data_IF_988126745570
#
_entry.id   IF_988126745570
#
_cell.length_a   1.000
_cell.length_b   1.000
_cell.length_c   1.000
_cell.angle_alpha   90.00
_cell.angle_beta   90.00
_cell.angle_gamma   90.00
#
_symmetry.space_group_name_H-M   'P 1'
#
loop_
_entity.id
_entity.type
_entity.pdbx_description
1 polymer ?
#
# COMPACT_ATOMS: atom_id res chain seq x y z
N UNK A 1 17.11 5.96 17.11
CA UNK A 1 17.28 4.80 17.42
C UNK A 1 15.82 3.54 16.72
N UNK A 2 16.07 3.23 16.34
CA UNK A 2 15.11 2.05 15.83
C UNK A 2 14.05 1.35 16.96
N UNK A 3 13.47 0.58 17.48
CA UNK A 3 12.99 -0.69 17.92
C UNK A 3 13.33 -1.29 16.78
N UNK A 4 13.57 -2.50 16.88
CA UNK A 4 13.79 -4.01 15.92
C UNK A 4 12.52 -4.51 16.44
N UNK A 5 11.64 -5.13 15.21
CA UNK A 5 11.15 -6.56 14.95
C UNK A 5 11.41 -7.16 16.58
N UNK A 6 10.33 -7.90 17.24
CA UNK A 6 10.25 -8.94 17.72
C UNK A 6 8.99 -8.63 17.79
N UNK A 7 7.78 -9.73 17.58
CA UNK A 7 6.45 -9.89 18.02
C UNK A 7 6.41 -11.75 17.58
N UNK A 8 7.81 -12.11 18.25
CA UNK A 8 7.60 -13.66 19.02
C UNK A 8 7.74 -13.26 20.49
N UNK A 9 7.30 -12.85 21.28
CA UNK A 9 7.44 -12.50 22.52
C UNK A 9 6.33 -13.38 23.20
N UNK A 10 5.27 -13.77 22.58
CA UNK A 10 4.49 -14.43 23.17
C UNK A 10 4.81 -16.00 24.03
N UNK A 11 5.98 -16.50 23.44
CA UNK A 11 6.42 -17.76 23.96
C UNK A 11 7.12 -17.29 25.25
N UNK A 12 8.09 -15.85 25.45
CA UNK A 12 9.00 -15.82 26.21
C UNK A 12 8.22 -15.30 27.60
N UNK A 13 6.60 -14.97 28.14
CA UNK A 13 6.67 -14.61 28.86
C UNK A 13 6.54 -15.99 30.28
N UNK A 14 6.01 -16.91 29.56
CA UNK A 14 5.67 -17.80 30.39
C UNK A 14 6.74 -18.64 30.84
N UNK A 15 8.11 -18.49 30.69
CA UNK A 15 9.64 -19.37 30.93
C UNK A 15 9.68 -18.70 31.98
N UNK A 16 9.72 -17.04 32.74
CA UNK A 16 10.19 -17.00 33.86
C UNK A 16 9.18 -17.76 34.91
N UNK A 17 8.26 -17.81 35.04
CA UNK A 17 7.07 -18.84 35.89
C UNK A 17 7.60 -19.57 36.41
N UNK A 18 8.92 -20.34 35.85
CA UNK A 18 9.34 -21.85 36.11
C UNK A 18 10.69 -22.00 36.62
N UNK A 19 11.70 -21.09 37.10
CA UNK A 19 12.66 -20.59 37.47
C UNK A 19 12.62 -20.36 39.10
N UNK A 20 11.92 -20.56 40.06
CA UNK A 20 11.30 -20.38 41.22
C UNK A 20 11.47 -22.10 42.20
N UNK A 21 11.89 -23.08 41.28
CA UNK A 21 11.49 -24.50 41.80
C UNK A 21 12.94 -25.00 42.45
N UNK A 22 13.85 -24.88 43.34
CA UNK A 22 15.07 -25.46 43.13
C UNK A 22 14.48 -27.44 43.87
N UNK A 23 14.53 -28.11 43.10
CA UNK A 23 14.19 -29.42 43.25
C UNK A 23 13.47 -29.89 41.92
N UNK A 24 14.57 -30.67 41.43
CA UNK A 24 13.82 -31.63 40.03
C UNK A 24 12.63 -31.79 39.42
N UNK A 25 12.93 -30.83 38.14
CA UNK A 25 12.97 -30.59 37.27
C UNK A 25 13.62 -30.23 35.53
N UNK A 26 14.65 -31.34 35.27
CA UNK A 26 14.88 -30.74 33.94
C UNK A 26 14.31 -30.42 33.00
N UNK A 27 13.61 -29.06 32.95
CA UNK A 27 13.41 -28.56 32.11
C UNK A 27 14.07 -28.42 30.99
N UNK A 28 13.93 -29.07 29.86
CA UNK A 28 14.55 -28.88 28.45
C UNK A 28 13.66 -27.97 27.71
N UNK A 29 13.64 -26.53 27.74
CA UNK A 29 13.03 -25.93 26.86
C UNK A 29 13.83 -25.51 25.20
N UNK A 30 12.46 -26.41 24.41
CA UNK A 30 13.03 -26.17 22.94
C UNK A 30 12.51 -25.54 22.60
N UNK A 31 13.16 -24.19 21.94
CA UNK A 31 12.77 -23.58 21.22
C UNK A 31 12.60 -23.98 19.47
N UNK A 32 12.08 -23.52 18.78
CA UNK A 32 11.33 -24.09 17.58
C UNK A 32 12.58 -24.61 16.71
N UNK A 33 13.07 -25.45 16.41
CA UNK A 33 14.73 -26.01 15.84
C UNK A 33 14.74 -25.24 14.17
N UNK A 34 15.12 -24.81 13.36
CA UNK A 34 15.45 -24.39 11.78
C UNK A 34 14.87 -25.96 11.29
N UNK A 35 15.70 -26.94 11.65
CA UNK A 35 15.54 -27.86 11.04
C UNK A 35 13.81 -28.74 10.84
N UNK A 36 13.33 -28.89 11.85
CA UNK A 36 11.86 -28.85 12.37
C UNK A 36 10.90 -27.84 10.87
N UNK A 37 10.85 -26.19 11.37
CA UNK A 37 10.65 -25.65 10.20
C UNK A 37 11.21 -26.20 8.96
N UNK A 38 12.15 -26.01 8.55
CA UNK A 38 12.54 -26.86 7.20
C UNK A 38 11.55 -28.27 6.80
N UNK A 39 11.54 -29.18 7.59
CA UNK A 39 10.82 -30.64 7.21
C UNK A 39 9.70 -30.30 7.05
N UNK A 40 8.82 -29.31 7.89
CA UNK A 40 7.62 -29.41 7.57
C UNK A 40 6.71 -27.93 6.29
N UNK A 41 7.45 -27.16 5.74
CA UNK A 41 7.99 -26.23 4.34
C UNK A 41 8.52 -26.76 3.22
N UNK A 42 9.21 -28.35 3.61
CA UNK A 42 9.35 -29.34 2.62
C UNK A 42 8.13 -30.48 2.61
N UNK A 43 7.52 -30.49 3.59
CA UNK A 43 6.00 -31.94 3.43
C UNK A 43 5.02 -30.97 2.69
N UNK A 44 5.38 -29.46 3.10
CA UNK A 44 3.95 -29.01 2.52
C UNK A 44 4.41 -28.81 0.95
N UNK A 45 5.64 -28.21 0.36
CA UNK A 45 5.82 -28.57 -0.88
C UNK A 45 5.83 -29.79 -1.61
N UNK A 46 5.96 -30.98 -0.98
CA UNK A 46 5.47 -32.00 -1.69
C UNK A 46 4.12 -32.10 -1.75
N UNK A 47 3.27 -32.00 -0.40
CA UNK A 47 2.43 -32.46 -0.98
C UNK A 47 1.19 -30.79 -2.21
N UNK A 48 2.01 -30.25 -2.24
CA UNK A 48 1.51 -29.00 -3.37
C UNK A 48 1.78 -29.92 -4.61
N UNK A 49 3.07 -30.22 -4.83
CA UNK A 49 3.37 -31.09 -5.87
C UNK A 49 2.77 -32.13 -6.37
N UNK A 50 2.29 -33.11 -5.57
CA UNK A 50 1.84 -34.28 -5.77
C UNK A 50 -0.28 -34.36 -5.58
N UNK A 51 -0.74 -32.81 -5.49
CA UNK A 51 -1.78 -32.49 -5.71
C UNK A 51 -2.60 -33.22 -4.46
N UNK A 52 -1.92 -33.98 -3.14
CA UNK A 52 -2.61 -34.55 -2.25
C UNK A 52 -3.29 -33.21 -1.35
N UNK A 53 -4.37 -33.98 -0.58
CA UNK A 53 -4.53 -33.12 0.39
C UNK A 53 -5.31 -31.61 0.39
N UNK A 54 -4.97 -31.49 -1.01
CA UNK A 54 -5.72 -29.87 -1.77
C UNK A 54 -7.16 -30.15 -1.03
N UNK A 55 -8.12 -28.89 -0.37
CA UNK A 55 -9.13 -28.98 0.28
C UNK A 55 -9.67 -27.67 -0.53
N UNK A 56 -9.48 -26.64 -0.79
CA UNK A 56 -9.84 -25.49 -1.48
C UNK A 56 -9.22 -25.19 -2.65
N UNK A 57 -10.02 -24.04 -3.36
CA UNK A 57 -9.69 -23.43 -4.37
C UNK A 57 -9.57 -22.02 -4.88
N UNK A 58 -8.84 -21.54 -5.17
CA UNK A 58 -8.61 -20.16 -5.39
C UNK A 58 -8.87 -19.87 -7.10
N UNK A 59 -10.21 -19.15 -6.62
CA UNK A 59 -10.09 -18.58 -8.54
C UNK A 59 -10.21 -17.11 -8.57
N UNK A 60 -9.24 -16.81 -9.32
CA UNK A 60 -8.91 -15.45 -10.41
C UNK A 60 -9.15 -15.10 -11.60
N UNK A 61 -9.73 -14.58 -11.69
CA UNK A 61 -10.59 -14.46 -13.23
C UNK A 61 -10.41 -15.80 -14.06
N UNK A 62 -10.24 -16.34 -15.19
CA UNK A 62 -9.96 -17.36 -15.43
C UNK A 62 -9.25 -18.57 -14.66
N UNK A 63 -8.30 -18.38 -14.15
CA UNK A 63 -7.20 -19.65 -13.34
C UNK A 63 -7.87 -19.76 -11.90
N UNK A 64 -7.38 -21.38 -11.76
CA UNK A 64 -7.82 -22.02 -10.68
C UNK A 64 -6.83 -22.69 -9.91
N UNK A 65 -6.72 -22.21 -8.24
CA UNK A 65 -5.51 -22.74 -7.99
C UNK A 65 -6.21 -23.28 -6.87
N UNK A 66 -5.40 -24.91 -6.90
CA UNK A 66 -6.02 -25.87 -6.08
C UNK A 66 -4.68 -25.51 -4.43
N UNK A 67 -5.34 -25.65 -3.79
CA UNK A 67 -4.19 -25.21 -2.35
C UNK A 67 -5.33 -25.80 -0.75
N UNK A 68 -4.27 -26.02 0.06
CA UNK A 68 -4.58 -26.27 1.18
C UNK A 68 -5.42 -25.28 2.03
N UNK A 69 -6.65 -25.35 2.47
CA UNK A 69 -6.84 -24.38 3.96
C UNK A 69 -6.25 -23.99 4.87
N UNK A 70 -5.78 -24.80 5.15
CA UNK A 70 -4.65 -24.58 6.81
C UNK A 70 -3.42 -23.73 6.75
N UNK A 71 -2.74 -23.91 5.57
CA UNK A 71 -1.90 -23.41 5.26
C UNK A 71 -2.08 -21.74 4.95
N UNK A 72 -2.97 -21.37 4.27
CA UNK A 72 -3.82 -20.40 3.72
C UNK A 72 -4.17 -18.98 5.11
N UNK A 73 -4.81 -20.18 6.09
CA UNK A 73 -4.91 -19.42 6.95
C UNK A 73 -3.77 -19.11 7.97
N UNK A 74 -2.91 -20.10 8.13
CA UNK A 74 -1.39 -20.10 9.17
C UNK A 74 -0.87 -18.79 8.64
N UNK A 75 -1.24 -18.35 7.24
CA UNK A 75 -0.13 -17.42 6.78
C UNK A 75 -1.14 -16.03 6.60
N UNK A 76 -2.77 -16.25 6.34
CA UNK A 76 -3.42 -14.95 6.17
C UNK A 76 -3.95 -14.65 6.96
N UNK A 77 -4.47 -13.57 7.37
CA UNK A 77 -5.84 -13.65 8.18
C UNK A 77 -6.69 -13.04 7.59
N UNK A 78 -6.69 -12.41 6.54
CA UNK A 78 -8.40 -12.59 5.45
C UNK A 78 -8.29 -14.16 5.43
N UNK A 79 -7.51 -15.12 4.87
CA UNK A 79 -8.27 -16.75 4.54
C UNK A 79 -8.76 -16.78 6.15
N UNK A 80 -7.58 -16.91 7.04
CA UNK A 80 -8.38 -17.42 8.32
C UNK A 80 -9.90 -16.94 8.88
N UNK A 81 -10.12 -15.83 8.44
CA UNK A 81 -11.74 -14.73 8.93
C UNK A 81 -12.31 -15.60 7.62
N UNK A 82 -12.04 -15.81 6.63
CA UNK A 82 -13.14 -16.47 5.19
C UNK A 82 -13.49 -17.97 6.27
N UNK A 83 -12.46 -18.56 6.62
CA UNK A 83 -12.65 -20.13 6.69
C UNK A 83 -13.71 -20.05 8.01
N UNK A 84 -13.45 -19.02 8.55
CA UNK A 84 -14.31 -18.73 10.67
C UNK A 84 -15.44 -18.68 10.37
N UNK A 85 -15.57 -17.40 9.11
CA UNK A 85 -17.11 -16.87 9.08
C UNK A 85 -18.36 -17.59 8.64
N UNK A 86 -18.03 -18.84 8.32
CA UNK A 86 -19.43 -20.04 7.99
C UNK A 86 -19.73 -19.30 6.53
N UNK A 87 -19.58 -18.80 5.65
CA UNK A 87 -20.19 -18.12 4.01
C UNK A 87 -19.89 -19.24 3.51
N UNK A 88 -20.65 -19.02 2.49
CA UNK A 88 -20.98 -19.78 0.80
C UNK A 88 -19.48 -20.23 0.44
N UNK A 89 -18.21 -19.53 0.87
CA UNK A 89 -17.40 -20.07 0.16
C UNK A 89 -16.67 -20.77 0.84
N UNK A 90 -16.78 -21.27 2.28
CA UNK A 90 -16.62 -21.89 2.76
C UNK A 90 -17.10 -23.64 2.56
N UNK A 91 -18.36 -23.41 2.32
CA UNK A 91 -19.56 -24.61 2.25
C UNK A 91 -18.62 -24.90 1.04
N UNK A 92 -18.91 -24.32 -0.36
CA UNK A 92 -18.38 -24.12 -1.77
C UNK A 92 -17.11 -24.90 -1.58
N UNK A 93 -16.06 -24.90 -0.61
CA UNK A 93 -14.34 -25.14 -0.69
C UNK A 93 -13.92 -24.12 -1.77
N UNK A 94 -14.32 -22.74 -1.85
CA UNK A 94 -13.63 -22.48 -3.46
C UNK A 94 -14.08 -20.60 -3.03
N UNK A 95 -13.24 -19.71 -3.59
CA UNK A 95 -13.35 -18.54 -2.84
C UNK A 95 -12.72 -17.89 -4.58
N UNK A 96 -13.19 -16.95 -4.89
CA UNK A 96 -13.05 -15.73 -5.98
C UNK A 96 -12.43 -14.57 -5.13
N UNK A 97 -11.03 -14.40 -5.39
CA UNK A 97 -10.59 -12.86 -5.57
C UNK A 97 -10.26 -12.32 -6.39
N UNK A 98 -10.69 -10.78 -6.27
CA UNK A 98 -10.90 -9.55 -6.76
C UNK A 98 -9.51 -8.56 -6.62
N UNK A 99 -9.17 -8.16 -8.14
CA UNK A 99 -8.18 -7.25 -7.97
C UNK A 99 -6.52 -7.51 -7.68
N UNK A 100 -6.12 -8.85 -7.60
CA UNK A 100 -5.41 -9.79 -7.36
C UNK A 100 -4.86 -10.10 -8.82
N UNK A 101 -3.87 -10.31 -9.54
CA UNK A 101 -4.02 -11.43 -10.76
C UNK A 101 -3.33 -12.73 -10.76
N UNK A 102 -3.69 -13.47 -11.85
CA UNK A 102 -2.79 -14.83 -11.22
C UNK A 102 -1.64 -15.22 -11.38
N UNK A 103 -0.70 -13.69 -11.79
CA UNK A 103 0.61 -13.73 -11.94
C UNK A 103 0.82 -14.01 -10.15
N UNK A 104 0.42 -12.69 -10.21
CA UNK A 104 1.02 -12.53 -8.51
C UNK A 104 0.58 -13.23 -7.15
N UNK A 105 -0.49 -13.75 -7.61
CA UNK A 105 -1.57 -14.34 -6.56
C UNK A 105 -0.09 -16.18 -6.67
N UNK A 106 -0.21 -16.84 -7.85
CA UNK A 106 1.19 -17.61 -7.83
C UNK A 106 2.10 -17.23 -7.09
N UNK A 107 2.41 -16.48 -7.24
CA UNK A 107 3.81 -15.75 -6.49
C UNK A 107 4.24 -16.06 -5.19
N UNK A 108 2.88 -15.32 -4.44
CA UNK A 108 2.61 -15.57 -3.26
C UNK A 108 2.39 -17.15 -2.83
N UNK A 109 1.53 -17.50 -3.44
CA UNK A 109 1.07 -19.16 -3.21
C UNK A 109 2.40 -19.72 -2.79
N UNK A 110 3.40 -20.08 -4.56
CA UNK A 110 4.54 -19.92 -4.16
C UNK A 110 5.50 -19.93 -3.39
N UNK A 111 5.25 -18.96 -2.38
CA UNK A 111 5.74 -18.40 -1.45
C UNK A 111 5.74 -18.91 -0.15
N UNK A 112 4.31 -19.15 -0.11
CA UNK A 112 3.72 -19.87 0.98
C UNK A 112 3.91 -21.31 1.50
N UNK A 113 4.33 -22.25 0.49
CA UNK A 113 4.74 -23.38 0.31
C UNK A 113 6.09 -23.60 0.52
N UNK A 114 6.79 -22.90 -0.39
CA UNK A 114 8.08 -22.83 -0.15
C UNK A 114 9.30 -22.59 0.55
N UNK A 115 8.64 -21.14 1.60
CA UNK A 115 9.38 -20.04 1.99
C UNK A 115 10.27 -19.55 1.04
N UNK A 116 10.46 -19.14 0.08
CA UNK A 116 11.21 -18.63 -0.45
C UNK A 116 10.26 -17.51 -1.05
N UNK A 117 10.71 -16.14 -1.60
CA UNK A 117 9.96 -15.50 -1.93
C UNK A 117 11.17 -14.52 -3.03
N UNK A 118 11.20 -14.47 -4.41
CA UNK A 118 11.07 -13.37 -5.44
C UNK A 118 10.69 -12.18 -6.12
N UNK A 119 10.84 -11.11 -5.18
CA UNK A 119 10.72 -9.63 -5.79
C UNK A 119 11.90 -9.35 -6.82
N UNK A 120 11.11 -8.63 -7.65
CA UNK A 120 11.42 -8.19 -8.45
C UNK A 120 10.99 -6.54 -8.11
N UNK A 121 11.91 -5.39 -9.42
CA UNK A 121 11.36 -4.25 -9.34
C UNK A 121 9.60 -4.01 -9.66
N UNK A 122 9.74 -5.04 -11.23
CA UNK A 122 8.11 -4.78 -11.60
C UNK A 122 6.93 -5.75 -11.05
N UNK A 123 7.46 -6.68 -9.62
CA UNK A 123 6.27 -7.20 -9.03
C UNK A 123 6.17 -7.11 -7.74
N UNK A 124 7.31 -5.98 -7.27
CA UNK A 124 7.57 -6.18 -5.64
C UNK A 124 6.07 -5.07 -5.43
N UNK A 125 5.05 -4.05 -6.53
CA UNK A 125 4.43 -3.35 -6.12
C UNK A 125 2.91 -4.22 -5.73
N UNK A 126 2.65 -4.87 -7.10
CA UNK A 126 1.75 -5.74 -7.12
C UNK A 126 1.27 -6.52 -5.92
N UNK A 127 2.95 -7.46 -5.55
CA UNK A 127 2.60 -8.61 -4.51
C UNK A 127 2.38 -7.82 -2.77
N UNK A 128 2.72 -6.03 -3.10
CA UNK A 128 2.65 -5.67 -1.32
C UNK A 128 1.11 -5.41 -2.13
N UNK A 129 1.04 -4.75 -2.42
CA UNK A 129 -1.27 -4.51 -2.78
C UNK A 129 -1.61 -5.86 -2.30
N UNK A 130 -1.21 -7.12 -3.00
CA UNK A 130 -1.78 -8.68 -2.65
C UNK A 130 -1.78 -8.54 -1.36
N UNK A 131 -0.86 -8.20 -0.91
CA UNK A 131 0.02 -8.84 0.72
C UNK A 131 -0.61 -8.05 1.44
N UNK A 132 -1.05 -6.76 1.51
CA UNK A 132 -2.21 -6.17 2.43
C UNK A 132 -3.18 -6.64 2.06
N UNK A 133 -4.23 -6.83 1.04
CA UNK A 133 -5.51 -7.26 0.91
C UNK A 133 -6.25 -8.84 1.54
N UNK A 134 -4.58 -9.48 1.43
CA UNK A 134 -4.85 -10.95 1.72
C UNK A 134 -4.36 -11.10 3.48
N UNK A 135 -4.00 -9.95 3.77
CA UNK A 135 -3.17 -9.69 5.17
C UNK A 135 -2.15 -10.51 5.65
N UNK A 136 -1.54 -11.07 4.84
CA UNK A 136 0.51 -11.70 4.94
C UNK A 136 1.11 -10.49 5.53
N UNK A 137 1.12 -11.00 6.72
CA UNK A 137 2.03 -9.85 7.28
C UNK A 137 4.10 -9.92 7.08
N UNK A 138 4.37 -11.09 7.28
CA UNK A 138 5.43 -11.43 6.65
C UNK A 138 6.07 -10.68 5.59
N UNK A 139 5.17 -11.23 4.39
CA UNK A 139 5.32 -10.52 3.05
C UNK A 139 5.26 -9.02 2.55
N UNK A 140 4.42 -8.63 3.69
CA UNK A 140 4.24 -6.74 4.21
C UNK A 140 5.65 -6.13 4.35
N UNK A 141 6.43 -6.86 5.69
CA UNK A 141 7.56 -6.92 5.77
C UNK A 141 8.39 -6.93 4.76
N UNK A 142 8.71 -7.88 4.08
CA UNK A 142 9.84 -8.35 2.73
C UNK A 142 9.63 -7.15 1.57
N UNK A 143 8.89 -6.73 1.34
CA UNK A 143 8.58 -5.47 0.38
C UNK A 143 8.37 -4.51 0.83
N UNK A 144 8.63 -3.78 1.87
CA UNK A 144 8.90 -3.00 2.53
C UNK A 144 10.60 -2.67 2.78
N UNK A 145 10.82 -3.84 2.96
CA UNK A 145 12.39 -4.33 3.15
C UNK A 145 12.91 -4.03 1.72
N UNK A 146 12.14 -4.85 0.60
CA UNK A 146 13.08 -4.94 -0.57
C UNK A 146 12.76 -3.05 -1.15
N UNK A 147 11.83 -2.50 -0.99
CA UNK A 147 11.56 -0.69 -1.31
C UNK A 147 12.79 -0.13 -1.08
N UNK A 148 13.20 -0.30 0.49
CA UNK A 148 14.58 0.23 1.33
C UNK A 148 15.29 0.03 0.49
N UNK A 149 15.84 -1.19 -0.28
CA UNK A 149 17.40 -1.70 -0.51
C UNK A 149 17.53 -1.26 -2.12
N UNK A 150 15.98 -0.98 -2.36
CA UNK A 150 16.15 -0.53 -4.54
C UNK A 150 15.40 0.76 -4.38
N UNK A 151 15.34 1.18 -3.18
CA UNK A 151 14.64 2.97 -3.74
C UNK A 151 15.92 3.71 -4.45
N UNK A 152 15.25 4.52 -5.07
CA UNK A 152 16.02 5.16 -6.60
C UNK A 152 15.48 6.44 -7.21
N UNK A 153 16.30 7.46 -7.42
CA UNK A 153 15.12 8.66 -8.76
C UNK A 153 14.13 8.25 -9.40
N UNK A 154 14.14 7.24 -10.11
CA UNK A 154 12.97 6.74 -10.77
C UNK A 154 12.11 6.20 -10.44
N UNK A 155 11.85 5.57 -9.07
CA UNK A 155 10.34 4.73 -8.36
C UNK A 155 10.32 5.54 -7.17
N UNK A 156 11.16 6.31 -7.13
CA UNK A 156 10.70 7.00 -5.59
C UNK A 156 9.14 6.93 -5.34
N UNK A 157 8.75 7.89 -6.64
CA UNK A 157 7.42 8.17 -6.52
C UNK A 157 6.06 7.03 -6.51
N UNK A 158 6.48 6.02 -7.29
CA UNK A 158 5.57 4.63 -7.09
C UNK A 158 5.71 4.25 -5.65
N UNK A 159 6.74 4.45 -4.80
CA UNK A 159 6.84 3.95 -3.18
C UNK A 159 6.46 4.84 -2.59
N UNK A 160 6.25 6.05 -2.65
CA UNK A 160 5.62 7.02 -1.99
C UNK A 160 4.19 6.37 -2.12
N UNK A 161 3.39 6.38 -3.27
CA UNK A 161 2.33 6.01 -3.50
C UNK A 161 1.73 5.22 -2.92
N UNK A 162 2.19 3.69 -2.99
CA UNK A 162 2.12 2.82 -2.45
C UNK A 162 2.26 2.64 -0.79
N UNK A 163 3.34 3.15 -0.11
CA UNK A 163 3.74 3.50 0.84
C UNK A 163 2.20 4.18 1.77
N UNK A 164 2.07 5.52 1.00
CA UNK A 164 0.79 6.15 1.46
C UNK A 164 -0.50 5.55 1.30
N UNK A 165 -0.48 4.90 0.82
CA UNK A 165 -2.01 4.18 0.60
C UNK A 165 -1.83 3.03 1.61
N UNK A 166 -1.04 2.50 2.27
CA UNK A 166 -0.91 1.31 2.97
C UNK A 166 -0.27 1.73 4.78
N UNK A 167 -0.25 3.10 5.20
CA UNK A 167 0.23 3.53 5.84
C UNK A 167 2.00 2.94 6.25
N UNK A 168 2.95 2.86 5.67
CA UNK A 168 3.93 2.12 5.76
C UNK A 168 4.94 3.31 6.04
N UNK A 169 4.97 3.47 7.46
CA UNK A 169 5.74 4.54 7.99
C UNK A 169 7.20 4.53 7.72
N UNK A 170 7.66 3.17 7.94
CA UNK A 170 9.41 2.86 7.40
C UNK A 170 9.67 3.02 5.99
N UNK A 171 8.99 2.83 4.95
CA UNK A 171 9.19 3.19 3.60
C UNK A 171 8.67 4.72 3.26
N UNK A 172 7.57 5.37 4.23
CA UNK A 172 7.34 6.90 4.22
C UNK A 172 8.90 7.95 4.43
N UNK A 173 9.67 7.37 5.38
CA UNK A 173 10.42 7.91 6.10
C UNK A 173 11.59 8.02 5.17
N UNK A 174 12.16 6.92 4.80
CA UNK A 174 12.98 6.69 3.62
C UNK A 174 12.88 7.45 2.13
N UNK A 175 11.31 7.45 1.83
CA UNK A 175 11.39 7.78 0.34
C UNK A 175 11.06 9.77 0.81
N UNK A 176 10.99 9.94 1.92
CA UNK A 176 10.39 11.60 2.12
C UNK A 176 12.04 12.36 1.54
N UNK A 177 13.35 12.10 1.93
CA UNK A 177 14.49 12.78 1.71
C UNK A 177 14.94 12.59 0.67
N UNK A 178 14.35 11.92 -0.38
CA UNK A 178 14.58 11.95 -1.68
C UNK A 178 13.87 12.42 -2.50
N UNK A 179 12.29 12.91 -1.95
CA UNK A 179 11.44 14.26 -2.72
C UNK A 179 12.39 15.36 -2.17
N UNK A 180 12.50 15.78 -1.54
CA UNK A 180 13.46 16.80 -1.13
C UNK A 180 14.37 17.02 -1.96
N UNK A 181 15.14 15.79 -1.99
CA UNK A 181 16.06 16.19 -2.46
C UNK A 181 15.98 16.37 -4.07
N UNK A 182 15.34 15.60 -4.68
CA UNK A 182 14.89 15.87 -6.24
C UNK A 182 13.48 16.86 -6.10
N UNK A 183 13.21 18.05 -5.70
CA UNK A 183 12.32 18.46 -5.43
C UNK A 183 12.01 19.29 -6.93
N UNK A 184 12.64 19.77 -7.19
CA UNK A 184 12.56 20.53 -8.80
C UNK A 184 12.12 19.85 -9.67
N UNK A 185 12.26 18.79 -9.91
CA UNK A 185 11.98 17.31 -11.08
C UNK A 185 10.36 17.36 -10.41
N UNK A 186 10.45 17.19 -9.34
CA UNK A 186 8.84 16.38 -8.50
C UNK A 186 8.06 17.34 -8.40
N UNK A 187 8.23 18.54 -8.37
CA UNK A 187 6.87 19.56 -8.37
C UNK A 187 6.50 20.01 -10.09
N UNK A 188 7.41 19.11 -11.00
CA UNK A 188 6.60 19.31 -12.31
C UNK A 188 6.26 18.22 -12.61
N UNK A 189 6.15 17.23 -11.51
CA UNK A 189 5.23 15.68 -12.16
C UNK A 189 4.15 15.53 -12.30
N UNK A 190 3.45 14.88 -12.56
CA UNK A 190 1.64 15.21 -13.31
C UNK A 190 1.17 14.32 -11.45
N UNK A 191 1.98 13.27 -10.78
CA UNK A 191 1.92 13.06 -9.44
C UNK A 191 1.73 14.59 -8.73
N UNK A 192 2.72 15.21 -8.24
CA UNK A 192 2.34 16.48 -7.80
C UNK A 192 1.48 16.68 -7.69
N UNK A 193 1.09 17.16 -9.20
CA UNK A 193 -0.87 18.26 -9.54
C UNK A 193 -1.51 17.64 -9.40
N UNK A 194 -1.79 16.25 -9.53
CA UNK A 194 -3.19 15.93 -9.36
C UNK A 194 -3.35 14.76 -8.04
N UNK A 195 -2.35 13.68 -7.61
CA UNK A 195 -1.87 12.88 -6.83
C UNK A 195 -1.91 13.59 -5.08
N UNK A 196 -1.13 14.49 -5.06
CA UNK A 196 -0.72 14.96 -4.10
C UNK A 196 -1.56 15.64 -3.13
N UNK A 197 -2.02 15.36 -1.29
CA UNK A 197 -2.98 16.05 -0.56
C UNK A 197 -2.48 17.23 0.16
N UNK A 198 -3.34 17.61 0.36
CA UNK A 198 -2.92 18.99 0.86
C UNK A 198 -1.76 19.27 2.03
N UNK A 199 -2.04 18.31 2.80
CA UNK A 199 -0.98 17.90 4.03
C UNK A 199 0.61 17.81 3.44
N UNK A 200 0.17 16.80 2.73
CA UNK A 200 1.93 16.46 2.06
C UNK A 200 2.38 17.67 1.53
N UNK A 201 1.86 18.71 0.91
CA UNK A 201 2.24 19.62 -0.20
C UNK A 201 2.32 20.75 0.63
N UNK A 202 1.69 20.89 2.21
CA UNK A 202 1.99 21.96 3.05
C UNK A 202 3.57 21.44 3.63
N UNK A 203 3.40 20.32 3.97
CA UNK A 203 4.79 19.86 4.36
C UNK A 203 5.87 19.72 3.53
N UNK A 204 6.04 19.79 2.43
CA UNK A 204 6.45 19.79 1.26
C UNK A 204 7.33 21.05 1.21
N UNK A 205 6.57 22.38 1.34
CA UNK A 205 6.64 23.46 1.09
C UNK A 205 7.14 24.22 2.72
N UNK A 206 6.95 23.90 3.44
CA UNK A 206 7.19 24.09 5.12
C UNK A 206 8.84 23.91 4.78
N UNK A 207 9.34 22.45 4.58
CA UNK A 207 10.50 21.91 4.71
C UNK A 207 11.79 22.28 4.61
N UNK A 208 12.53 22.96 5.38
CA UNK A 208 13.66 23.74 5.17
C UNK A 208 14.73 23.17 4.75
N UNK A 209 14.64 22.13 4.20
CA UNK A 209 15.51 20.55 3.23
C UNK A 209 15.53 20.82 1.45
N UNK A 210 14.23 21.34 1.78
CA UNK A 210 13.57 21.26 0.08
C UNK A 210 14.65 22.00 -0.59
N UNK A 211 15.73 21.00 -1.42
CA UNK A 211 16.46 21.38 -2.43
C UNK A 211 15.12 22.10 -3.54
N UNK A 212 15.14 23.32 -3.82
CA UNK A 212 14.90 23.86 -4.96
C UNK A 212 16.25 25.35 -5.83
N UNK A 213 15.88 25.43 -6.91
CA UNK A 213 16.55 26.50 -7.74
C UNK A 213 16.30 27.86 -7.46
N UNK A 214 14.69 28.40 -6.99
CA UNK A 214 14.02 29.21 -7.26
C UNK A 214 12.97 29.12 -6.21
N UNK A 215 12.86 30.10 -5.41
CA UNK A 215 10.76 29.94 -4.77
C UNK A 215 9.81 30.30 -5.86
N UNK A 216 10.35 30.91 -7.15
CA UNK A 216 9.19 31.11 -7.97
C UNK A 216 8.61 30.05 -8.49
N UNK A 217 9.70 28.69 -8.39
CA UNK A 217 9.15 27.37 -9.13
C UNK A 217 7.89 26.59 -8.20
N UNK A 218 8.23 27.10 -6.69
CA UNK A 218 7.29 26.57 -5.67
C UNK A 218 5.94 27.34 -5.94
N UNK A 219 6.20 28.46 -5.79
CA UNK A 219 4.87 29.30 -5.99
C UNK A 219 3.92 29.14 -7.74
N UNK A 220 4.81 28.37 -8.38
CA UNK A 220 3.91 28.06 -9.91
C UNK A 220 3.66 27.14 -9.60
N UNK A 221 4.28 25.89 -9.09
CA UNK A 221 3.84 24.35 -8.84
C UNK A 221 2.59 24.45 -7.70
N UNK A 222 2.59 25.39 -6.85
CA UNK A 222 1.36 25.66 -6.18
C UNK A 222 0.39 26.14 -6.58
N UNK A 223 0.26 27.65 -7.97
CA UNK A 223 -0.65 27.50 -8.70
C UNK A 223 -1.43 26.77 -9.40
N UNK A 224 0.01 26.28 -10.15
CA UNK A 224 -0.73 24.55 -11.20
C UNK A 224 -1.80 23.64 -10.23
N UNK A 225 -1.06 23.24 -9.34
CA UNK A 225 -1.92 22.06 -7.91
C UNK A 225 -2.95 22.11 -7.86
N UNK A 226 -3.32 23.86 -7.44
CA UNK A 226 -5.04 24.24 -6.70
C UNK A 226 -5.67 24.68 -8.22
N UNK A 227 -4.79 25.15 -8.98
CA UNK A 227 -5.78 24.95 -10.77
C UNK A 227 -6.22 23.25 -11.16
N UNK A 228 -5.09 22.33 -11.04
CA UNK A 228 -5.82 20.84 -11.25
C UNK A 228 -6.60 20.48 -10.74
N UNK A 229 -7.44 19.92 -11.51
CA UNK A 229 -8.60 18.99 -10.81
C UNK A 229 -8.27 17.50 -10.61
N UNK A 230 -9.01 16.44 -9.22
CA UNK A 230 -8.05 15.64 -9.06
C UNK A 230 -8.30 14.51 -10.87
N UNK A 231 -7.82 13.69 -11.34
CA UNK A 231 -8.30 12.62 -12.32
C UNK A 231 -9.06 11.76 -11.15
N UNK A 232 -10.70 12.46 -11.79
CA UNK A 232 -11.33 11.45 -11.76
C UNK A 232 -11.51 9.77 -12.67
N UNK A 233 -11.38 9.02 -12.05
CA UNK A 233 -11.09 7.58 -12.92
C UNK A 233 -12.51 7.86 -13.56
N UNK A 234 -12.84 7.92 -15.21
CA UNK A 234 -13.63 8.01 -16.05
C UNK A 234 -13.82 6.39 -16.18
N UNK A 235 -14.99 5.76 -15.69
CA UNK A 235 -15.59 4.29 -15.61
C UNK A 235 -16.12 4.45 -16.94
N UNK A 236 -15.33 3.65 -17.90
CA UNK A 236 -15.66 3.60 -19.13
C UNK A 236 -16.43 2.23 -19.46
N UNK A 237 -17.65 2.43 -19.39
CA UNK A 237 -18.96 1.37 -19.13
C UNK A 237 -19.53 2.16 -21.01
N UNK A 238 -18.87 1.52 -21.90
CA UNK A 238 -19.78 1.58 -23.72
C UNK A 238 -19.18 0.11 -24.04
N UNK A 239 -20.55 -0.62 -23.85
CA UNK A 239 -21.44 -1.48 -25.15
C UNK A 239 -20.28 -2.01 -26.29
N UNK A 240 -20.76 -2.95 -26.50
CA UNK A 240 -21.12 -3.74 -27.93
C UNK A 240 -21.92 -4.79 -27.77
N UNK A 241 -23.12 -4.19 -28.03
CA UNK A 241 -24.26 -4.45 -28.74
C UNK A 241 -24.36 -5.65 -29.51
N UNK A 242 -25.05 -6.76 -29.49
CA UNK A 242 -24.97 -7.54 -30.69
C UNK A 242 -25.35 -9.06 -30.22
N UNK A 243 -26.72 -9.22 -29.74
CA UNK A 243 -27.75 -10.50 -30.15
C UNK A 243 -26.91 -12.14 -29.91
N UNK A 244 -27.08 -12.55 -28.90
CA UNK A 244 -28.48 -13.69 -29.13
C UNK A 244 -28.35 -14.69 -27.76
N UNK A 245 -29.30 -14.63 -27.38
CA UNK A 245 -30.12 -15.80 -25.89
C UNK A 245 -29.48 -17.18 -26.63
N UNK A 246 -29.05 -17.72 -25.36
CA UNK A 246 -29.15 -18.79 -25.01
C UNK A 246 -29.41 -19.12 -23.77
N UNK A 247 -30.56 -19.59 -22.61
CA UNK A 247 -30.40 -19.73 -21.45
C UNK A 247 -29.87 -20.32 -20.82
N UNK A 248 -29.13 -20.23 -19.62
CA UNK A 248 -28.77 -21.08 -18.68
C UNK A 248 -28.61 -20.83 -17.01
N UNK A 249 -29.17 -21.11 -16.64
CA UNK A 249 -29.49 -20.14 -15.30
C UNK A 249 -28.24 -20.37 -14.31
N UNK A 250 -27.79 -19.50 -13.70
CA UNK A 250 -26.37 -19.65 -12.45
C UNK A 250 -26.74 -18.80 -12.21
N UNK A 251 -27.75 -18.45 -10.76
CA UNK A 251 -27.57 -17.39 -9.72
C UNK A 251 -26.39 -17.74 -8.97
N UNK A 252 -25.53 -16.88 -9.50
CA UNK A 252 -24.40 -16.87 -8.14
C UNK A 252 -24.73 -14.90 -8.09
N UNK A 253 -25.13 -15.18 -6.60
CA UNK A 253 -25.24 -14.04 -5.59
C UNK A 253 -24.05 -13.45 -5.66
N UNK A 254 -23.81 -12.08 -5.86
CA UNK A 254 -22.65 -11.11 -5.57
C UNK A 254 -22.96 -11.16 -4.04
N UNK A 255 -22.14 -11.74 -3.67
CA UNK A 255 -21.83 -11.87 -1.95
C UNK A 255 -20.47 -10.86 -2.21
N UNK A 256 -21.05 -8.94 -1.80
CA UNK A 256 -19.98 -8.16 -1.36
C UNK A 256 -20.47 -8.59 0.49
N UNK A 257 -19.16 -8.99 0.41
CA UNK A 257 -19.29 -9.38 2.40
C UNK A 257 -17.92 -7.97 2.74
N UNK A 258 -17.96 -7.19 3.69
CA UNK A 258 -17.87 -6.16 4.56
C UNK A 258 -16.59 -6.45 4.08
N UNK A 259 -15.84 -5.33 3.84
CA UNK A 259 -14.60 -4.63 3.85
C UNK A 259 -14.10 -3.92 4.80
N UNK A 260 -13.42 -4.35 5.78
CA UNK A 260 -12.43 -4.06 7.08
C UNK A 260 -12.16 -2.35 6.38
N UNK A 261 -12.79 -1.37 7.22
CA UNK A 261 -12.81 -0.13 7.17
C UNK A 261 -13.06 0.50 5.77
N UNK A 262 -14.24 0.77 5.37
CA UNK A 262 -14.66 1.60 3.76
C UNK A 262 -14.56 3.43 4.44
N UNK A 263 -13.41 3.07 5.13
CA UNK A 263 -13.42 5.31 5.65
C UNK A 263 -12.20 5.37 5.31
N UNK A 264 -11.61 5.13 4.13
CA UNK A 264 -10.93 6.05 3.01
C UNK A 264 -11.84 6.41 1.55
N UNK A 265 -13.07 7.01 1.32
CA UNK A 265 -13.20 7.50 -0.23
C UNK A 265 -12.53 8.73 0.50
N UNK A 266 -11.37 9.26 0.10
CA UNK A 266 -11.10 10.08 0.04
C UNK A 266 -11.54 11.17 -0.95
N UNK A 267 -12.54 12.34 -0.21
CA UNK A 267 -13.24 12.74 -0.59
C UNK A 267 -12.46 13.94 -1.49
N UNK A 268 -12.71 13.66 -2.70
CA UNK A 268 -11.62 14.09 -3.98
C UNK A 268 -12.31 15.51 -4.40
N UNK A 269 -13.50 16.13 -4.19
CA UNK A 269 -13.90 17.44 -4.03
C UNK A 269 -13.19 18.36 -3.63
N UNK A 270 -12.25 18.30 -2.89
CA UNK A 270 -11.76 19.17 -1.99
C UNK A 270 -11.01 20.55 -2.91
N UNK A 271 -11.59 21.30 -1.64
CA UNK A 271 -11.53 22.87 -2.63
C UNK A 271 -10.01 23.54 -2.35
N UNK A 272 -9.18 22.82 -2.86
CA UNK A 272 -7.74 22.77 -3.56
C UNK A 272 -7.59 24.60 -3.26
N UNK A 273 -8.74 25.80 -3.88
CA UNK A 273 -8.52 27.01 -3.85
C UNK A 273 -8.72 27.81 -2.29
N UNK A 274 -9.52 26.97 -1.76
CA UNK A 274 -9.14 27.28 0.01
C UNK A 274 -7.90 26.94 0.58
N UNK A 275 -7.31 26.06 -0.25
CA UNK A 275 -5.71 26.40 0.87
C UNK A 275 -4.79 27.13 0.12
N UNK A 276 -5.22 27.96 -0.60
CA UNK A 276 -4.36 29.22 -1.42
C UNK A 276 -3.56 30.25 -0.83
N UNK A 277 -4.28 30.34 0.27
CA UNK A 277 -3.43 31.57 1.21
C UNK A 277 -2.81 30.87 2.49
N UNK A 278 -3.43 29.70 2.89
CA UNK A 278 -2.72 29.34 3.87
C UNK A 278 -1.34 28.26 3.03
N UNK A 279 -1.04 27.82 1.61
CA UNK A 279 0.23 27.67 1.21
C UNK A 279 1.06 28.62 0.39
N UNK A 280 0.47 29.94 0.21
CA UNK A 280 1.30 31.01 0.19
C UNK A 280 2.07 31.82 1.33
N UNK A 281 1.14 31.52 2.60
CA UNK A 281 1.86 32.00 3.87
C UNK A 281 2.97 31.24 3.91
N UNK A 282 3.18 29.67 3.90
CA UNK A 282 4.13 28.89 4.01
C UNK A 282 5.81 28.72 3.49
N UNK A 283 5.00 29.78 1.98
CA UNK A 283 6.55 29.89 1.32
C UNK A 283 7.22 30.67 1.45
N UNK A 284 8.39 30.76 0.74
CA UNK A 284 9.72 31.89 1.29
C UNK A 284 9.37 32.78 0.64
N UNK A 285 8.02 34.00 0.56
CA UNK A 285 7.86 34.76 -0.33
C UNK A 285 8.35 36.28 -0.32
N UNK A 286 9.59 36.36 0.76
CA UNK A 286 10.80 37.54 0.47
C UNK A 286 11.93 37.13 0.14
N UNK A 287 12.12 35.66 -1.28
CA UNK A 287 13.16 35.30 -2.26
C UNK A 287 12.36 34.93 -3.27
N UNK A 288 10.82 35.51 -3.75
CA UNK A 288 10.29 35.80 -5.20
C UNK A 288 11.18 36.58 -5.74
N UNK A 289 11.15 36.44 -7.08
CA UNK A 289 11.13 37.77 -8.06
C UNK A 289 10.28 38.42 -8.32
N UNK A 290 10.87 39.90 -8.56
CA UNK A 290 9.42 41.15 -8.89
C UNK A 290 8.83 40.79 -10.00
N UNK A 291 9.06 39.59 -10.93
CA UNK A 291 7.99 39.17 -12.21
C UNK A 291 7.71 38.15 -11.47
N UNK A 292 7.41 37.13 -10.36
CA UNK A 292 6.93 36.53 -9.87
C UNK A 292 5.70 37.00 -9.48
N UNK A 293 6.00 38.45 -8.18
CA UNK A 293 5.32 38.90 -7.64
C UNK A 293 3.88 39.74 -8.44
N UNK A 294 4.67 39.95 -9.64
CA UNK A 294 3.91 40.87 -10.46
C UNK A 294 2.64 39.64 -10.73
N UNK A 295 2.77 38.66 -11.78
CA UNK A 295 2.19 37.53 -11.86
C UNK A 295 1.52 37.50 -10.46
N UNK A 296 1.85 36.64 -9.40
CA UNK A 296 0.93 36.54 -8.33
C UNK A 296 -0.36 37.92 -8.25
N UNK A 297 0.28 39.08 -8.61
CA UNK A 297 -0.77 40.18 -7.76
C UNK A 297 -1.66 40.43 -9.09
N UNK A 298 -1.93 39.66 -10.22
CA UNK A 298 -2.46 39.53 -11.80
C UNK A 298 -3.11 38.46 -11.88
N UNK A 299 -2.65 37.45 -11.03
CA UNK A 299 -3.44 36.02 -11.09
C UNK A 299 -4.96 36.19 -10.94
N UNK A 300 -5.53 35.42 -11.30
CA UNK A 300 -6.82 35.57 -10.99
C UNK A 300 -7.68 34.64 -9.32
N UNK A 301 -6.85 33.52 -9.26
CA UNK A 301 -7.50 32.69 -7.93
C UNK A 301 -6.68 33.66 -6.68
N UNK A 302 -5.47 34.30 -7.11
CA UNK A 302 -5.07 35.55 -6.03
C UNK A 302 -5.65 36.94 -5.79
N UNK A 303 -6.69 37.64 -6.71
CA UNK A 303 -7.01 38.26 -6.64
C UNK A 303 -8.86 37.96 -5.79
N UNK A 304 -9.20 36.95 -6.49
CA UNK A 304 -10.50 36.45 -5.94
C UNK A 304 -10.49 36.29 -4.46
N UNK A 305 -9.32 35.59 -3.99
CA UNK A 305 -8.93 35.49 -2.06
C UNK A 305 -7.86 36.42 -1.70
N UNK A 306 -9.20 37.26 -0.86
CA UNK A 306 -8.72 38.35 -0.13
C UNK A 306 -7.35 38.55 0.70
N UNK A 307 -7.30 37.38 1.44
CA UNK A 307 -6.29 36.08 2.22
C UNK A 307 -4.91 36.49 1.75
N UNK A 308 -4.85 36.12 -0.11
CA UNK A 308 -3.81 35.54 -0.12
C UNK A 308 -3.27 37.14 -0.91
N UNK A 309 -4.29 37.87 -1.06
CA UNK A 309 -3.52 39.35 -1.60
C UNK A 309 -3.23 39.92 -0.30
N UNK A 310 -3.88 40.16 0.62
CA UNK A 310 -3.10 40.35 1.81
C UNK A 310 -1.68 39.60 2.24
N UNK A 311 -1.39 38.66 2.21
CA UNK A 311 -0.12 38.29 2.25
C UNK A 311 1.07 38.48 1.31
N UNK A 312 0.67 38.83 -0.25
CA UNK A 312 1.68 39.77 -0.91
C UNK A 312 1.91 40.94 -0.99
N UNK A 313 1.01 42.15 -0.17
CA UNK A 313 1.24 43.48 -0.09
C UNK A 313 0.99 43.69 1.24
#
# INVERSE_FOLDING_TARGET
>A
MAPTSDNFDYFSADFNKFRSFPGLFRIKAMAMKRNVGNSIIKGFKDFWRSEELQDFTVKIGSSRFRCHRLLLAACSEFFRGLFRSGMKETELKCATLQEISSETFELILKTLYTGYCVLTSDTVIDVWRAAHQLQIHFLITECEGFAKETLSTTNYIEYYTIAKLFDSKEVLEIVWPLILKNAHSFLQTEFFNSEMDVSDVLKLIQNQDLKITSEDDVVHAILKWVECKPCEEEDSDKKHSGRKSIKTGHNSLKTSVKQPNKDMTVSLNDNRKKHLPELLSNTRTCLLSMKCLEMLSSHPLVRETKEATDIIF
#
